data_IF_829302035223
#
_entry.id   IF_829302035223
#
_cell.length_a   1.000
_cell.length_b   1.000
_cell.length_c   1.000
_cell.angle_alpha   90.00
_cell.angle_beta   90.00
_cell.angle_gamma   90.00
#
_symmetry.space_group_name_H-M   'P 1'
#
loop_
_entity.id
_entity.type
_entity.pdbx_description
1 polymer ?
#
# COMPACT_ATOMS: atom_id res chain seq x y z
N UNK A 1 58.03 -69.40 14.34
CA UNK A 1 57.62 -68.43 12.93
C UNK A 1 56.11 -67.70 13.46
N UNK A 2 55.90 -67.02 13.67
CA UNK A 2 54.71 -65.79 13.54
C UNK A 2 54.02 -66.46 12.31
N UNK A 3 52.47 -65.86 11.58
CA UNK A 3 51.52 -65.67 10.78
C UNK A 3 50.26 -65.62 11.66
N UNK A 4 49.40 -64.91 12.11
CA UNK A 4 48.64 -63.87 11.57
C UNK A 4 47.53 -64.58 11.57
N UNK A 5 46.46 -64.48 12.36
CA UNK A 5 45.12 -64.48 12.30
C UNK A 5 44.63 -62.99 11.25
N UNK A 6 43.99 -62.86 10.45
CA UNK A 6 43.29 -61.94 9.57
C UNK A 6 42.12 -61.69 10.15
N UNK A 7 41.27 -60.52 10.94
CA UNK A 7 40.21 -60.51 11.30
C UNK A 7 39.51 -59.63 10.06
N UNK A 8 38.91 -60.52 8.98
CA UNK A 8 37.83 -59.52 8.63
C UNK A 8 36.92 -58.67 9.33
N UNK A 9 37.22 -57.13 9.38
CA UNK A 9 36.11 -56.60 10.46
C UNK A 9 35.39 -56.29 9.04
N UNK A 10 34.06 -56.80 8.74
CA UNK A 10 33.28 -55.86 7.73
C UNK A 10 32.42 -54.95 8.33
N UNK A 11 33.41 -53.60 7.72
CA UNK A 11 32.65 -52.59 7.98
C UNK A 11 31.16 -52.18 7.11
N UNK A 12 30.31 -52.30 7.61
CA UNK A 12 28.88 -51.51 7.38
C UNK A 12 28.54 -50.69 6.75
N UNK A 13 29.26 -49.84 5.70
CA UNK A 13 28.73 -48.78 5.61
C UNK A 13 27.33 -48.53 5.34
N UNK A 14 26.65 -47.82 6.60
CA UNK A 14 25.19 -47.40 6.58
C UNK A 14 25.72 -46.01 5.66
N UNK A 15 24.96 -46.55 4.39
CA UNK A 15 24.64 -45.07 3.57
C UNK A 15 23.51 -44.53 4.15
N UNK A 16 23.76 -43.30 4.69
CA UNK A 16 22.76 -43.09 5.48
C UNK A 16 22.15 -42.09 4.11
N UNK A 17 21.11 -42.08 3.39
CA UNK A 17 20.30 -41.62 2.57
C UNK A 17 20.00 -40.11 3.18
N UNK A 18 20.66 -39.27 2.86
CA UNK A 18 20.45 -38.06 3.41
C UNK A 18 19.37 -37.66 2.35
N UNK A 19 17.87 -37.70 3.05
CA UNK A 19 16.61 -37.57 2.40
C UNK A 19 16.91 -35.72 1.80
N UNK A 20 17.43 -35.70 0.96
CA UNK A 20 17.20 -34.17 0.28
C UNK A 20 15.71 -33.77 0.75
N UNK A 21 15.66 -33.07 1.75
CA UNK A 21 14.33 -32.45 2.03
C UNK A 21 13.99 -30.91 1.25
N UNK A 22 13.71 -31.27 -0.24
CA UNK A 22 13.65 -29.91 -0.98
C UNK A 22 12.67 -29.32 -0.07
N UNK A 23 12.94 -27.96 -0.11
CA UNK A 23 12.38 -27.07 0.55
C UNK A 23 10.78 -27.07 0.10
N UNK A 24 9.82 -27.13 0.78
CA UNK A 24 8.44 -26.60 0.39
C UNK A 24 8.38 -25.65 -0.85
N UNK A 25 7.44 -25.67 -1.61
CA UNK A 25 7.05 -24.66 -2.93
C UNK A 25 6.33 -23.33 -1.89
N UNK A 26 7.36 -22.33 -2.23
CA UNK A 26 6.76 -20.82 -1.61
C UNK A 26 5.31 -20.78 -1.68
N UNK A 27 4.82 -20.51 -0.96
CA UNK A 27 2.54 -20.00 -0.43
C UNK A 27 3.15 -18.83 -2.01
N UNK A 28 2.14 -18.71 -2.11
CA UNK A 28 1.98 -17.70 -3.55
C UNK A 28 0.19 -17.46 -3.46
N UNK A 29 0.15 -16.29 -3.73
CA UNK A 29 -1.51 -15.76 -4.34
C UNK A 29 -1.65 -15.89 -5.86
N UNK A 30 -2.81 -16.86 -6.21
CA UNK A 30 -2.92 -17.15 -7.81
C UNK A 30 -2.78 -15.70 -8.34
N UNK A 31 -3.02 -15.71 -9.47
CA UNK A 31 -3.29 -14.65 -10.83
C UNK A 31 -2.70 -12.73 -10.23
N UNK A 32 -1.60 -13.02 -9.71
CA UNK A 32 -0.73 -11.81 -8.60
C UNK A 32 0.62 -11.84 -9.44
N UNK A 33 1.09 -10.82 -10.34
CA UNK A 33 2.75 -10.63 -10.75
C UNK A 33 3.01 -9.52 -10.08
N UNK A 34 4.14 -9.45 -10.28
CA UNK A 34 4.91 -8.21 -9.14
C UNK A 34 5.83 -7.77 -10.41
N UNK A 35 6.27 -6.38 -10.44
CA UNK A 35 7.25 -6.07 -11.35
C UNK A 35 8.22 -4.52 -10.37
N UNK A 36 9.17 -4.18 -10.48
CA UNK A 36 9.84 -3.29 -10.16
C UNK A 36 9.23 -1.76 -11.10
N UNK A 37 9.09 -0.68 -10.88
CA UNK A 37 8.96 0.29 -11.94
C UNK A 37 9.72 1.62 -10.91
N UNK A 38 10.41 2.27 -11.81
CA UNK A 38 11.24 3.25 -11.50
C UNK A 38 10.72 4.29 -12.11
N UNK A 39 10.36 5.51 -11.13
CA UNK A 39 9.30 6.63 -11.30
C UNK A 39 10.19 8.24 -11.67
N UNK A 40 10.27 8.52 -13.37
CA UNK A 40 10.76 9.72 -13.36
C UNK A 40 10.53 10.82 -12.75
N UNK A 41 9.08 10.55 -12.20
CA UNK A 41 8.43 11.92 -11.28
C UNK A 41 8.84 12.26 -9.99
N UNK A 42 9.21 11.03 -9.64
CA UNK A 42 9.79 10.87 -7.79
C UNK A 42 10.85 10.28 -8.01
N UNK A 43 11.93 9.77 -8.37
CA UNK A 43 13.16 9.18 -8.83
C UNK A 43 12.98 8.00 -7.98
N UNK A 44 12.26 7.53 -7.47
CA UNK A 44 12.11 6.32 -6.32
C UNK A 44 11.55 4.92 -7.44
N UNK A 45 12.27 4.12 -6.59
CA UNK A 45 12.07 2.55 -7.04
C UNK A 45 10.75 2.08 -6.17
N UNK A 46 9.42 1.68 -6.90
CA UNK A 46 8.69 0.93 -6.54
C UNK A 46 8.02 -0.06 -6.82
N UNK A 47 7.73 -1.19 -6.21
CA UNK A 47 7.31 -2.68 -6.40
C UNK A 47 6.03 -2.49 -6.53
N UNK A 48 5.37 -2.81 -7.82
CA UNK A 48 4.17 -2.68 -8.38
C UNK A 48 3.48 -4.07 -8.04
N UNK A 49 2.36 -4.61 -7.95
CA UNK A 49 1.58 -5.93 -7.33
C UNK A 49 0.65 -5.35 -8.21
N UNK A 50 0.11 -6.50 -9.41
CA UNK A 50 -1.23 -6.43 -10.10
C UNK A 50 -2.03 -7.70 -9.77
N UNK A 51 -3.07 -7.68 -9.23
CA UNK A 51 -4.08 -8.68 -9.15
C UNK A 51 -4.92 -8.88 -10.19
N UNK A 52 -5.19 -9.87 -10.72
CA UNK A 52 -6.50 -9.95 -11.81
C UNK A 52 -7.61 -10.69 -11.29
N UNK A 53 -9.09 -10.06 -11.54
CA UNK A 53 -10.16 -11.33 -11.14
C UNK A 53 -10.06 -12.42 -11.76
N UNK A 54 -10.61 -13.02 -10.96
CA UNK A 54 -11.14 -14.78 -11.73
C UNK A 54 -11.55 -14.77 -12.63
N UNK A 55 -10.96 -15.72 -13.40
CA UNK A 55 -11.02 -15.44 -15.28
C UNK A 55 -10.99 -13.92 -15.65
N UNK A 56 -10.27 -13.62 -15.60
CA UNK A 56 -9.72 -12.55 -16.16
C UNK A 56 -9.48 -12.98 -17.81
N UNK A 57 -10.64 -11.59 -18.20
CA UNK A 57 -10.16 -11.87 -19.95
C UNK A 57 -9.93 -10.79 -20.53
N UNK A 58 -9.10 -10.58 -21.89
CA UNK A 58 -8.96 -9.40 -22.44
C UNK A 58 -9.90 -8.82 -23.44
N UNK A 59 -11.08 -9.66 -23.61
CA UNK A 59 -12.58 -9.57 -24.28
C UNK A 59 -13.67 -9.20 -23.61
N UNK A 60 -13.25 -9.00 -22.08
CA UNK A 60 -14.24 -8.63 -21.33
C UNK A 60 -14.55 -7.21 -21.52
N UNK A 61 -15.92 -6.27 -21.14
CA UNK A 61 -15.70 -5.44 -20.53
C UNK A 61 -14.60 -4.40 -20.28
N UNK A 62 -14.12 -3.74 -19.96
CA UNK A 62 -13.03 -3.14 -19.29
C UNK A 62 -13.03 -3.09 -17.90
N UNK A 63 -11.92 -3.60 -16.93
CA UNK A 63 -12.59 -3.85 -15.93
C UNK A 63 -12.20 -2.55 -14.93
N UNK A 64 -12.57 -1.77 -14.05
CA UNK A 64 -12.56 -0.89 -12.83
C UNK A 64 -11.10 -1.20 -11.64
N UNK A 65 -10.21 -0.26 -11.61
CA UNK A 65 -8.99 -0.50 -11.05
C UNK A 65 -9.01 -0.01 -9.50
N UNK A 66 -8.53 -0.93 -8.58
CA UNK A 66 -8.61 -0.04 -7.41
C UNK A 66 -6.94 0.16 -7.34
N UNK A 67 -6.46 1.08 -6.90
CA UNK A 67 -5.33 1.48 -6.49
C UNK A 67 -5.02 1.40 -5.11
N UNK A 68 -3.90 0.47 -4.47
CA UNK A 68 -3.73 0.53 -2.93
C UNK A 68 -2.21 0.84 -2.59
N UNK A 69 -2.29 1.84 -1.64
CA UNK A 69 -0.87 2.14 -0.93
C UNK A 69 -0.66 1.09 0.36
N UNK A 70 0.56 1.08 0.55
CA UNK A 70 1.29 0.36 1.13
C UNK A 70 0.65 -1.22 1.20
N UNK A 71 1.33 -1.51 -0.49
CA UNK A 71 1.70 -2.99 -0.67
C UNK A 71 2.12 -3.90 -0.16
N UNK A 72 2.85 -3.72 0.44
CA UNK A 72 4.14 -4.22 0.92
C UNK A 72 3.70 -4.84 2.84
N UNK A 73 2.27 -4.20 3.16
CA UNK A 73 1.62 -4.14 3.95
C UNK A 73 0.22 -5.30 4.17
N UNK A 74 -0.53 -4.61 2.86
CA UNK A 74 -2.39 -4.87 3.18
C UNK A 74 -2.64 -5.15 1.79
N UNK A 75 -1.52 -5.64 0.79
CA UNK A 75 -2.45 -6.06 -0.41
C UNK A 75 -2.86 -7.49 -0.34
N UNK A 76 -2.12 -8.04 0.07
CA UNK A 76 -3.08 -9.60 0.59
C UNK A 76 -3.96 -9.73 1.20
N UNK A 77 -4.23 -8.97 2.16
CA UNK A 77 -5.65 -8.36 2.70
C UNK A 77 -6.70 -7.58 1.66
N UNK A 78 -6.40 -6.82 0.89
CA UNK A 78 -7.05 -6.01 0.07
C UNK A 78 -7.69 -6.91 -1.52
N UNK A 79 -6.54 -7.95 -1.41
CA UNK A 79 -7.07 -8.79 -3.04
C UNK A 79 -8.34 -9.83 -2.39
N UNK A 80 -8.02 -10.50 -1.27
CA UNK A 80 -8.52 -11.88 -0.31
C UNK A 80 -9.81 -11.09 0.04
N UNK A 81 -9.98 -9.82 0.07
CA UNK A 81 -11.41 -9.29 0.38
C UNK A 81 -12.08 -8.85 -0.93
N UNK A 82 -11.27 -8.46 -1.62
CA UNK A 82 -12.14 -7.61 -2.93
C UNK A 82 -12.74 -8.73 -3.77
N UNK A 83 -11.73 -10.54 -3.25
CA UNK A 83 -12.45 -11.12 -4.46
C UNK A 83 -13.52 -11.63 -3.10
N UNK A 84 -13.18 -12.02 -2.18
CA UNK A 84 -14.71 -12.89 -1.42
C UNK A 84 -15.98 -11.82 -1.65
N UNK A 85 -16.05 -10.58 -2.18
CA UNK A 85 -16.94 -9.40 -2.07
C UNK A 85 -16.92 -9.60 -3.31
N UNK A 86 -16.65 -10.06 -4.74
CA UNK A 86 -16.59 -10.19 -6.23
C UNK A 86 -17.26 -11.38 -5.93
N UNK A 87 -16.98 -12.66 -5.54
CA UNK A 87 -17.09 -13.79 -5.27
C UNK A 87 -19.41 -13.90 -4.99
N UNK A 88 -19.15 -12.66 -3.84
CA UNK A 88 -20.83 -12.36 -3.36
C UNK A 88 -21.56 -11.70 -3.98
N UNK A 89 -21.10 -10.89 -5.55
CA UNK A 89 -21.68 -9.88 -6.12
C UNK A 89 -21.64 -9.04 -6.04
N UNK A 90 -21.27 -8.41 -4.60
CA UNK A 90 -21.32 -7.21 -3.82
C UNK A 90 -20.61 -5.99 -4.55
N UNK A 91 -19.46 -6.55 -4.55
CA UNK A 91 -18.61 -5.11 -5.84
C UNK A 91 -18.56 -6.37 -7.44
N UNK A 92 -18.24 -5.17 -8.31
CA UNK A 92 -17.92 -5.65 -9.43
C UNK A 92 -16.73 -6.08 -9.48
N UNK A 93 -16.44 -7.20 -10.47
CA UNK A 93 -14.52 -8.10 -11.08
C UNK A 93 -13.46 -7.05 -11.26
N UNK A 94 -12.75 -7.03 -10.43
CA UNK A 94 -12.09 -5.45 -10.69
C UNK A 94 -10.52 -5.82 -10.66
N UNK A 95 -9.65 -5.13 -11.66
CA UNK A 95 -7.97 -5.33 -11.35
C UNK A 95 -7.10 -4.34 -10.00
N UNK A 96 -6.68 -5.40 -9.11
CA UNK A 96 -6.54 -4.36 -7.78
C UNK A 96 -4.73 -4.43 -8.04
N UNK A 97 -4.36 -2.73 -8.28
CA UNK A 97 -2.74 -2.04 -8.58
C UNK A 97 -1.99 -1.80 -6.70
N UNK A 98 -1.60 -2.93 -6.02
CA UNK A 98 -0.76 -2.40 -5.24
C UNK A 98 0.67 -1.70 -5.19
N UNK A 99 0.68 -0.43 -4.86
CA UNK A 99 1.67 0.63 -4.78
C UNK A 99 2.64 0.19 -3.36
N UNK A 100 3.83 -0.32 -3.63
CA UNK A 100 4.61 -0.80 -2.83
C UNK A 100 6.31 -0.17 -3.05
N UNK A 101 6.90 -0.91 -1.92
CA UNK A 101 8.55 -0.20 -2.28
C UNK A 101 9.12 -1.84 -2.48
N UNK A 102 10.42 -1.27 -3.17
CA UNK A 102 11.16 -2.00 -3.70
C UNK A 102 12.02 -2.55 -3.03
N UNK A 103 11.82 -3.00 -1.51
CA UNK A 103 13.10 -2.93 -0.45
C UNK A 103 12.39 -4.54 0.44
N UNK A 104 14.32 -4.41 0.47
CA UNK A 104 14.45 -5.99 1.44
C UNK A 104 13.10 -5.83 2.64
N UNK A 105 12.55 -6.50 3.47
CA UNK A 105 11.63 -6.29 4.61
C UNK A 105 10.39 -6.85 4.29
N UNK A 106 9.57 -7.11 5.61
CA UNK A 106 7.92 -7.02 5.53
C UNK A 106 7.33 -5.91 5.57
N UNK A 107 5.99 -5.64 5.54
CA UNK A 107 4.82 -4.58 5.88
C UNK A 107 5.59 -3.32 6.38
N UNK A 108 5.44 -2.94 6.98
CA UNK A 108 6.14 -1.70 7.56
C UNK A 108 7.66 -1.23 7.62
N UNK A 109 8.33 -2.36 7.60
CA UNK A 109 9.69 -2.54 7.53
C UNK A 109 10.20 -2.01 6.45
N UNK A 110 9.77 -2.46 5.17
CA UNK A 110 9.31 -2.57 4.04
C UNK A 110 9.21 -1.13 3.28
N UNK A 111 8.25 -0.77 3.59
CA UNK A 111 7.29 0.83 3.46
C UNK A 111 7.72 2.18 4.33
N UNK A 112 7.92 1.68 5.58
CA UNK A 112 7.77 3.07 6.71
C UNK A 112 8.95 4.11 6.19
N UNK A 113 10.03 3.52 5.89
CA UNK A 113 10.82 4.79 5.13
C UNK A 113 10.48 5.96 4.17
N UNK A 114 10.10 5.20 3.13
CA UNK A 114 9.81 6.05 1.98
C UNK A 114 8.18 6.30 2.00
N UNK A 115 7.69 5.87 2.55
CA UNK A 115 5.96 6.21 2.62
C UNK A 115 5.99 7.68 3.23
N UNK A 116 6.93 7.74 4.28
CA UNK A 116 6.85 9.04 5.01
C UNK A 116 7.02 10.24 4.05
N UNK A 117 7.85 9.88 2.92
CA UNK A 117 7.99 10.63 1.97
C UNK A 117 6.95 11.32 0.91
N UNK A 118 5.93 9.76 0.63
CA UNK A 118 5.54 9.82 -0.88
C UNK A 118 3.65 10.25 -0.69
N UNK A 119 3.50 9.75 0.86
CA UNK A 119 2.08 9.71 1.37
C UNK A 119 1.62 11.05 2.23
N UNK A 120 3.07 11.95 2.48
CA UNK A 120 2.36 12.91 3.22
C UNK A 120 2.47 14.46 2.50
N UNK A 121 2.01 15.44 2.01
CA UNK A 121 1.84 16.51 1.46
C UNK A 121 2.39 17.20 1.48
N UNK A 122 3.10 18.05 3.06
CA UNK A 122 3.96 18.60 3.14
C UNK A 122 5.43 18.16 3.58
N UNK A 123 6.47 18.90 3.44
CA UNK A 123 7.71 18.95 4.52
C UNK A 123 7.55 18.89 6.13
N UNK A 124 7.60 18.05 6.67
CA UNK A 124 7.64 18.23 8.31
C UNK A 124 9.19 17.42 8.87
N UNK A 125 10.11 18.53 8.98
CA UNK A 125 11.59 17.52 9.71
C UNK A 125 11.27 17.24 10.86
N UNK A 126 10.45 18.18 11.71
CA UNK A 126 10.50 18.04 12.97
C UNK A 126 9.65 17.11 13.47
N UNK A 127 8.45 16.22 12.77
CA UNK A 127 8.37 15.29 12.78
C UNK A 127 9.25 14.32 12.38
N UNK A 128 10.02 14.32 11.36
CA UNK A 128 10.29 12.84 10.76
C UNK A 128 11.85 13.00 12.16
N UNK A 129 12.49 13.70 12.53
CA UNK A 129 12.96 14.01 13.61
C UNK A 129 12.67 12.98 15.09
N UNK A 130 11.44 13.64 15.37
CA UNK A 130 11.04 13.00 16.55
C UNK A 130 10.41 10.94 16.22
N UNK A 131 9.78 10.82 15.37
CA UNK A 131 9.66 9.61 14.95
C UNK A 131 10.66 8.42 14.42
N UNK A 132 11.81 9.08 13.84
CA UNK A 132 13.34 8.62 13.71
C UNK A 132 13.45 7.39 15.04
N UNK A 133 13.29 8.51 16.35
CA UNK A 133 13.45 7.41 17.57
C UNK A 133 12.42 6.06 17.52
N UNK A 134 11.29 6.24 17.56
CA UNK A 134 10.30 5.59 17.94
C UNK A 134 10.46 4.45 16.90
N UNK A 135 10.60 4.74 15.44
CA UNK A 135 10.85 3.70 14.35
C UNK A 135 11.84 2.93 14.66
N UNK A 136 13.14 3.40 14.99
CA UNK A 136 14.44 2.58 15.43
C UNK A 136 14.03 1.80 16.45
N UNK A 137 13.71 2.37 18.09
CA UNK A 137 12.59 1.44 19.29
C UNK A 137 12.25 0.33 18.62
N UNK A 138 11.65 0.41 17.64
CA UNK A 138 10.54 -0.75 17.05
C UNK A 138 10.93 -1.68 15.87
N UNK A 139 12.43 -1.65 15.62
CA UNK A 139 13.07 -2.25 14.71
C UNK A 139 12.70 -2.06 13.50
N UNK A 140 12.20 -0.81 13.57
CA UNK A 140 11.98 -0.13 11.75
C UNK A 140 13.03 0.86 11.09
N UNK A 141 13.43 0.85 9.97
CA UNK A 141 14.05 1.78 9.19
C UNK A 141 13.71 3.40 9.85
N UNK A 142 14.22 4.09 10.12
CA UNK A 142 13.74 5.75 10.09
C UNK A 142 13.16 6.26 9.51
N UNK A 143 11.96 7.08 9.09
CA UNK A 143 11.82 7.92 7.85
C UNK A 143 12.87 8.68 6.67
N UNK A 144 12.90 8.55 5.50
CA UNK A 144 13.91 8.67 4.92
C UNK A 144 12.99 10.33 4.16
N UNK A 145 12.50 11.04 5.01
CA UNK A 145 11.90 12.01 4.51
C UNK A 145 10.28 12.42 4.69
N UNK A 146 9.97 13.16 4.18
CA UNK A 146 8.29 14.12 4.07
C UNK A 146 8.39 15.06 2.79
N UNK A 147 6.86 15.04 2.61
CA UNK A 147 6.20 15.99 1.20
C UNK A 147 6.74 16.13 0.35
N UNK A 148 6.54 14.05 -0.02
CA UNK A 148 6.08 13.36 -1.59
C UNK A 148 5.26 13.26 -2.40
N UNK A 149 4.10 14.19 -1.90
CA UNK A 149 2.88 13.34 -2.54
C UNK A 149 2.39 14.19 -3.90
N UNK A 150 3.21 15.26 -3.91
CA UNK A 150 2.91 15.42 -5.57
C UNK A 150 3.95 15.08 -6.73
N UNK A 151 5.22 14.53 -6.31
CA UNK A 151 5.57 13.43 -7.26
C UNK A 151 5.02 11.93 -7.29
N UNK A 152 4.84 11.93 -6.16
CA UNK A 152 3.98 10.44 -6.12
C UNK A 152 2.39 10.96 -6.61
N UNK A 153 1.60 11.40 -6.57
CA UNK A 153 0.71 11.67 -7.35
C UNK A 153 1.34 11.88 -9.04
N UNK A 154 2.15 12.35 -9.65
CA UNK A 154 2.72 12.51 -11.09
C UNK A 154 2.89 10.93 -11.13
N UNK A 155 3.60 10.35 -10.25
CA UNK A 155 3.83 8.54 -11.12
C UNK A 155 2.90 8.40 -11.42
N UNK A 156 1.86 8.28 -10.48
CA UNK A 156 0.35 7.49 -10.20
C UNK A 156 -0.25 7.67 -11.44
N UNK A 157 -0.19 9.04 -12.04
CA UNK A 157 -0.81 9.87 -13.09
C UNK A 157 -0.36 9.46 -14.42
N UNK A 158 0.79 10.18 -14.63
CA UNK A 158 1.52 10.29 -15.55
C UNK A 158 1.95 8.72 -16.16
N UNK A 159 2.69 7.83 -15.15
CA UNK A 159 4.03 6.81 -15.53
C UNK A 159 2.90 5.74 -15.37
N UNK A 160 2.33 5.11 -14.20
CA UNK A 160 1.53 3.82 -13.65
C UNK A 160 0.38 4.00 -13.82
N UNK A 161 -0.53 5.02 -14.21
CA UNK A 161 -2.21 4.48 -14.80
C UNK A 161 -1.99 4.55 -15.89
N UNK A 162 -0.68 5.28 -17.17
CA UNK A 162 -0.74 4.66 -18.33
C UNK A 162 0.12 3.49 -18.63
N UNK A 163 0.56 2.68 -17.66
CA UNK A 163 1.69 1.55 -17.91
C UNK A 163 0.27 0.75 -17.79
N UNK A 164 -0.57 0.78 -16.39
CA UNK A 164 -1.55 -0.13 -16.34
C UNK A 164 -2.42 -0.27 -17.41
N UNK A 165 -2.95 0.82 -17.95
CA UNK A 165 -4.17 0.87 -19.36
C UNK A 165 -3.08 0.04 -20.59
N UNK A 166 -2.07 0.61 -20.73
CA UNK A 166 -1.55 -0.69 -22.04
C UNK A 166 -1.51 -2.02 -21.74
N UNK A 167 -1.34 -2.71 -19.64
CA UNK A 167 -1.34 -3.95 -19.96
C UNK A 167 -2.23 -4.85 -19.49
N UNK A 168 -2.88 -3.97 -19.11
CA UNK A 168 -4.70 -4.76 -18.82
C UNK A 168 -5.84 -4.27 -20.10
N UNK A 169 -7.04 -4.79 -19.69
CA UNK A 169 -8.34 -4.61 -20.12
C UNK A 169 -8.81 -3.63 -19.03
N UNK A 170 -8.22 -2.45 -19.05
CA UNK A 170 -9.16 -2.06 -17.62
C UNK A 170 -9.70 -0.29 -18.28
N UNK A 171 -11.05 0.05 -17.65
CA UNK A 171 -11.47 1.38 -17.70
C UNK A 171 -10.71 2.69 -16.61
N UNK A 172 -11.30 3.95 -17.48
CA UNK A 172 -10.88 4.87 -15.99
C UNK A 172 -11.26 4.65 -14.86
N UNK A 173 -12.01 3.61 -14.65
CA UNK A 173 -12.90 3.84 -13.20
C UNK A 173 -11.88 3.37 -12.19
N UNK A 174 -11.55 4.59 -11.62
CA UNK A 174 -10.61 3.99 -10.65
C UNK A 174 -10.84 4.72 -9.05
N UNK A 175 -10.27 3.57 -8.36
CA UNK A 175 -10.40 3.98 -7.03
C UNK A 175 -9.12 3.91 -6.23
N UNK A 176 -9.09 4.75 -4.99
CA UNK A 176 -8.33 4.71 -4.51
C UNK A 176 -8.19 4.31 -3.06
N UNK A 177 -7.60 3.40 -2.16
CA UNK A 177 -7.63 2.74 -1.18
C UNK A 177 -6.02 3.04 0.06
N UNK A 178 -6.56 3.63 0.82
CA UNK A 178 -5.09 3.97 1.45
C UNK A 178 -5.28 4.04 3.26
N UNK A 179 -4.81 3.38 4.36
CA UNK A 179 -5.10 3.59 5.13
C UNK A 179 -3.92 4.20 6.32
N UNK A 180 -3.99 5.22 7.20
CA UNK A 180 -3.11 6.27 8.17
C UNK A 180 -2.67 7.23 7.04
N UNK A 181 -1.10 7.58 6.61
CA UNK A 181 -0.23 7.97 5.72
C UNK A 181 -1.19 7.82 4.34
N UNK A 182 -1.46 6.42 4.12
CA UNK A 182 -2.24 6.15 3.04
C UNK A 182 -3.62 6.96 2.62
N UNK A 183 -3.99 6.98 3.82
CA UNK A 183 -5.42 7.68 3.70
C UNK A 183 -5.23 9.20 3.49
N UNK A 184 -4.39 9.65 4.38
CA UNK A 184 -3.79 11.78 4.60
C UNK A 184 -3.50 11.19 2.73
N UNK A 185 -2.88 10.68 1.96
CA UNK A 185 -2.53 11.01 0.66
C UNK A 185 -3.93 10.89 0.03
N UNK A 186 -4.79 10.06 0.09
CA UNK A 186 -6.40 9.84 0.11
C UNK A 186 -6.58 10.52 -0.13
N UNK A 187 -6.88 11.76 1.33
CA UNK A 187 -7.77 13.09 1.44
C UNK A 187 -6.97 14.10 0.22
N UNK A 188 -5.28 13.96 -0.11
CA UNK A 188 -4.73 15.01 -0.66
C UNK A 188 -4.68 14.51 -2.38
N UNK A 189 -5.34 13.47 -2.73
CA UNK A 189 -5.63 13.07 -4.05
C UNK A 189 -7.38 13.53 -4.08
N UNK A 190 -7.83 13.48 -2.93
CA UNK A 190 -9.59 13.93 -3.01
C UNK A 190 -9.07 15.96 -3.72
N UNK A 191 -7.95 16.31 -3.72
CA UNK A 191 -8.16 17.85 -3.50
C UNK A 191 -7.13 18.17 -4.69
N UNK A 192 -6.40 17.34 -5.11
CA UNK A 192 -5.22 17.46 -6.19
C UNK A 192 -5.18 16.06 -7.11
N UNK A 193 -5.57 15.01 -7.10
CA UNK A 193 -6.11 14.24 -8.01
C UNK A 193 -7.55 13.57 -8.65
N UNK A 194 -8.49 15.16 -8.72
CA UNK A 194 -9.35 14.65 -8.83
C UNK A 194 -9.59 14.35 -10.51
N UNK A 195 -8.91 13.98 -11.24
CA UNK A 195 -8.64 13.85 -12.94
C UNK A 195 -8.02 12.40 -12.76
N UNK A 196 -7.62 11.64 -12.10
CA UNK A 196 -7.50 10.60 -11.88
C UNK A 196 -8.04 9.46 -10.98
N UNK A 197 -8.76 10.08 -9.77
CA UNK A 197 -9.69 9.05 -8.91
C UNK A 197 -10.89 9.83 -8.99
N UNK A 198 -11.79 8.72 -8.91
CA UNK A 198 -13.38 9.00 -8.36
C UNK A 198 -13.80 8.83 -7.28
N UNK A 199 -13.28 7.51 -7.15
CA UNK A 199 -13.72 6.71 -5.66
C UNK A 199 -12.82 6.40 -4.68
N UNK A 200 -12.97 6.30 -3.27
CA UNK A 200 -12.00 6.91 -2.54
C UNK A 200 -12.34 5.71 -1.01
N UNK A 201 -11.46 5.00 -0.95
CA UNK A 201 -11.75 4.34 0.63
C UNK A 201 -10.44 4.34 1.66
N UNK A 202 -10.80 5.88 2.46
CA UNK A 202 -10.08 5.83 3.03
C UNK A 202 -10.07 5.62 4.59
N UNK A 203 -9.38 4.77 5.24
CA UNK A 203 -8.96 4.36 6.34
C UNK A 203 -8.19 5.24 7.31
N UNK A 204 -8.78 5.96 8.34
CA UNK A 204 -7.92 6.38 9.24
C UNK A 204 -6.81 7.01 9.06
N UNK A 205 -7.46 8.36 8.30
CA UNK A 205 -6.85 9.46 7.25
C UNK A 205 -5.98 9.99 8.48
N UNK A 206 -4.40 10.54 8.53
CA UNK A 206 -3.19 11.00 9.39
C UNK A 206 -3.61 12.50 9.39
N UNK A 207 -5.13 13.08 9.49
CA UNK A 207 -5.15 14.38 9.43
C UNK A 207 -5.08 15.69 10.36
N UNK A 208 -4.16 14.78 11.55
CA UNK A 208 -3.20 15.85 12.37
C UNK A 208 -1.40 16.45 11.69
N UNK A 209 -1.51 15.81 10.64
CA UNK A 209 -0.47 15.90 9.80
C UNK A 209 -0.29 17.80 9.92
N UNK A 210 0.88 18.00 10.02
CA UNK A 210 1.33 19.58 9.37
C UNK A 210 0.33 20.31 9.94
N UNK A 211 0.13 20.38 11.54
CA UNK A 211 -0.76 21.18 12.16
C UNK A 211 -2.31 20.94 11.25
N UNK A 212 -2.54 20.29 10.96
CA UNK A 212 -3.69 19.86 10.28
C UNK A 212 -4.10 20.44 8.72
N UNK A 213 -3.02 20.64 8.05
CA UNK A 213 -2.83 20.71 6.49
C UNK A 213 -3.51 20.55 5.97
N UNK A 214 -4.75 18.92 6.34
CA UNK A 214 -5.52 18.87 5.08
C UNK A 214 -6.50 19.31 5.15
N UNK A 215 -7.23 19.57 6.62
CA UNK A 215 -8.42 20.67 6.91
C UNK A 215 -8.50 21.99 6.16
N UNK A 216 -6.84 22.55 6.48
CA UNK A 216 -7.03 24.03 5.40
C UNK A 216 -7.35 23.89 4.30
N UNK A 217 -6.67 22.58 3.74
CA UNK A 217 -6.51 23.01 2.27
C UNK A 217 -7.96 22.26 1.89
N UNK A 218 -9.03 21.62 2.47
CA UNK A 218 -10.41 21.76 2.16
C UNK A 218 -10.76 22.92 2.55
N UNK A 219 -11.25 23.78 3.43
CA UNK A 219 -11.13 25.30 3.98
C UNK A 219 -10.90 26.07 2.31
N UNK A 220 -9.88 25.99 2.10
CA UNK A 220 -9.43 27.02 0.62
C UNK A 220 -10.39 26.01 -0.94
N UNK A 221 -10.33 24.58 -0.57
CA UNK A 221 -11.13 24.05 -2.02
C UNK A 221 -12.74 24.49 -1.93
N UNK A 222 -13.00 24.34 -0.52
CA UNK A 222 -14.43 24.97 -0.46
C UNK A 222 -15.04 25.94 -0.86
N UNK A 223 -13.81 26.86 -0.49
CA UNK A 223 -13.62 28.64 -0.89
C UNK A 223 -13.97 28.74 -2.60
N UNK A 224 -13.17 27.92 -3.27
CA UNK A 224 -13.58 27.78 -4.86
C UNK A 224 -14.52 27.75 -5.53
N UNK A 225 -15.29 26.87 -4.53
CA UNK A 225 -17.06 26.83 -5.08
C UNK A 225 -16.97 25.85 -6.21
N UNK A 226 -16.12 24.81 -6.42
CA UNK A 226 -15.99 23.97 -7.31
C UNK A 226 -17.10 22.88 -7.00
N UNK A 227 -17.60 21.82 -7.47
CA UNK A 227 -18.19 20.76 -6.54
C UNK A 227 -17.26 19.65 -6.37
N UNK A 228 -17.03 18.46 -5.37
CA UNK A 228 -16.32 18.02 -5.48
C UNK A 228 -16.99 16.46 -5.77
N UNK A 229 -16.98 16.04 -7.31
CA UNK A 229 -17.03 15.03 -8.01
C UNK A 229 -15.85 13.75 -7.38
N UNK A 230 -16.50 13.04 -6.22
CA UNK A 230 -16.14 12.01 -5.67
C UNK A 230 -16.77 11.38 -5.06
N UNK A 231 -16.84 10.09 -4.94
CA UNK A 231 -17.38 9.00 -3.53
C UNK A 231 -16.53 8.68 -2.64
N UNK A 232 -16.58 9.37 -1.70
CA UNK A 232 -15.71 8.85 -0.42
C UNK A 232 -16.54 8.05 0.46
N UNK A 233 -15.76 6.70 1.05
CA UNK A 233 -15.52 5.86 2.33
C UNK A 233 -14.66 6.45 3.14
N UNK A 234 -15.15 6.69 4.52
CA UNK A 234 -14.08 7.54 5.49
C UNK A 234 -14.42 6.34 6.95
N UNK A 235 -13.60 5.99 7.08
CA UNK A 235 -13.66 5.19 8.48
C UNK A 235 -12.63 5.36 9.79
N UNK A 236 -12.77 5.24 10.89
CA UNK A 236 -11.57 5.19 12.05
C UNK A 236 -11.75 4.77 12.81
N UNK A 237 -10.93 3.87 13.66
CA UNK A 237 -10.83 2.78 14.66
C UNK A 237 -12.08 3.86 16.13
N UNK A 238 -12.52 3.70 16.70
CA UNK A 238 -12.91 4.65 17.96
C UNK A 238 -12.13 4.60 18.91
N UNK A 239 -11.41 3.73 19.20
CA UNK A 239 -10.19 3.88 20.08
C UNK A 239 -8.88 4.06 19.96
N UNK A 240 -8.32 4.93 18.58
CA UNK A 240 -6.88 5.19 18.04
C UNK A 240 -6.64 6.33 19.24
N UNK A 241 -7.68 6.88 19.10
CA UNK A 241 -6.85 8.31 19.95
C UNK A 241 -6.65 8.19 21.36
N UNK A 242 -7.27 7.21 21.88
CA UNK A 242 -7.16 6.61 23.45
C UNK A 242 -6.16 5.70 23.57
N UNK A 243 -5.50 5.37 22.19
CA UNK A 243 -4.27 4.58 22.23
C UNK A 243 -3.11 5.21 22.23
N UNK A 244 -3.45 6.41 21.14
CA UNK A 244 -2.35 7.34 21.02
C UNK A 244 -2.85 9.11 21.22
N UNK A 245 -2.66 9.28 22.35
CA UNK A 245 -3.34 10.77 22.28
C UNK A 245 -3.11 12.21 21.40
N UNK A 246 -1.36 11.71 21.21
CA UNK A 246 -0.69 12.85 20.44
C UNK A 246 -1.14 12.62 19.39
N UNK A 247 -2.08 12.03 18.68
CA UNK A 247 -2.63 11.59 17.63
C UNK A 247 -4.37 11.81 17.70
N UNK A 248 -4.34 13.21 17.41
CA UNK A 248 -6.58 13.13 17.52
C UNK A 248 -7.00 12.30 16.07
N UNK A 249 -7.10 11.01 16.08
CA UNK A 249 -7.46 10.37 14.88
C UNK A 249 -8.61 10.79 14.48
N UNK A 250 -9.66 10.48 15.44
CA UNK A 250 -11.17 9.96 16.22
C UNK A 250 -11.79 12.01 15.44
N UNK A 251 -11.11 12.56 16.29
CA UNK A 251 -11.95 13.98 16.55
C UNK A 251 -11.08 14.96 15.21
N UNK A 252 -10.11 14.77 14.76
CA UNK A 252 -9.74 15.59 13.46
C UNK A 252 -10.43 14.83 11.88
N UNK A 253 -10.75 13.55 12.43
CA UNK A 253 -11.63 12.95 11.25
C UNK A 253 -13.49 13.54 11.20
N UNK A 254 -13.69 13.61 12.22
CA UNK A 254 -14.68 14.36 13.14
C UNK A 254 -15.22 15.30 11.85
N UNK A 255 -14.71 16.53 12.66
CA UNK A 255 -14.36 17.60 12.17
C UNK A 255 -14.15 17.50 10.34
N UNK A 256 -13.15 16.85 9.71
CA UNK A 256 -13.19 16.95 8.57
C UNK A 256 -14.26 16.54 7.85
N UNK A 257 -15.19 15.39 8.37
CA UNK A 257 -16.54 15.37 7.96
C UNK A 257 -17.55 16.22 7.83
N UNK A 258 -17.41 17.02 9.39
CA UNK A 258 -18.41 18.26 9.33
C UNK A 258 -17.98 19.50 8.38
N UNK A 259 -16.82 19.24 8.44
CA UNK A 259 -16.31 20.37 6.98
C UNK A 259 -16.74 19.85 5.58
N UNK A 260 -16.42 18.77 5.08
CA UNK A 260 -17.32 18.38 3.66
C UNK A 260 -18.80 18.41 3.54
N UNK A 261 -19.42 18.72 4.52
CA UNK A 261 -20.82 18.44 5.22
C UNK A 261 -21.79 19.62 4.38
N UNK A 262 -20.69 20.67 5.12
CA UNK A 262 -20.80 22.57 5.45
C UNK A 262 -21.21 22.80 3.13
N UNK A 263 -20.76 22.31 2.37
CA UNK A 263 -20.45 23.03 1.02
C UNK A 263 -20.59 21.78 0.25
#
# INVERSE_FOLDING_TARGET
MRSFWCHLAVLGVAASVAACRASPPPAFLPDITSHVMTSQASKRAYQISVALPDGYSADHAPYPVLYAADANSEFGTVVETARALSFSKQIPDLVIVGIGYARSGQGFKASGPLRSIDLTPTEDSAWATAFAKESIDQGVPPPEGTGGAAAFLAFIRDELAASIERSYNVSRDRAWFGHSFGGLFGVYLLFNGSDVFHRFIIGSPSLWWDKRAMLKAEDARAASGKPLNARVFLSVGVLEQQMAPTYPMVTDLQAFVEQLQQH
#
